data_IF_917764183023
#
_entry.id   IF_917764183023
#
_cell.length_a   1.000
_cell.length_b   1.000
_cell.length_c   1.000
_cell.angle_alpha   90.00
_cell.angle_beta   90.00
_cell.angle_gamma   90.00
#
_symmetry.space_group_name_H-M   'P 1'
#
loop_
_entity.id
_entity.type
_entity.pdbx_description
1 polymer ?
#
# COMPACT_ATOMS: atom_id res chain seq x y z
N UNK A 1 18.78 -13.70 24.62
CA UNK A 1 17.61 -13.84 23.64
C UNK A 1 16.36 -13.14 23.81
N UNK A 2 16.35 -12.06 22.54
CA UNK A 2 15.23 -11.19 22.56
C UNK A 2 14.33 -12.09 21.77
N UNK A 3 13.23 -11.83 22.76
CA UNK A 3 11.78 -12.35 22.00
C UNK A 3 11.62 -12.22 20.66
N UNK A 4 10.69 -12.97 20.08
CA UNK A 4 9.74 -12.69 18.90
C UNK A 4 9.07 -11.40 18.88
N UNK A 5 9.72 -9.99 18.32
CA UNK A 5 9.11 -9.19 18.11
C UNK A 5 8.82 -7.95 19.31
N UNK A 6 10.11 -7.55 19.71
CA UNK A 6 10.48 -5.72 19.98
C UNK A 6 10.44 -4.81 19.14
N UNK A 7 9.32 -5.13 18.01
CA UNK A 7 9.59 -4.25 16.55
C UNK A 7 8.39 -3.31 17.40
N UNK A 8 9.10 -2.11 17.21
CA UNK A 8 7.98 -0.99 17.42
C UNK A 8 6.65 -1.23 16.33
N UNK A 9 6.05 -0.28 16.85
CA UNK A 9 4.59 -0.72 15.89
C UNK A 9 4.68 -0.15 14.46
N UNK A 10 4.53 -1.15 13.66
CA UNK A 10 4.96 -0.61 12.09
C UNK A 10 3.11 -0.08 11.65
N UNK A 11 3.33 1.56 10.42
CA UNK A 11 1.95 1.39 10.56
C UNK A 11 2.34 1.41 8.73
N UNK A 12 1.95 -0.22 8.24
CA UNK A 12 1.67 -0.07 6.90
C UNK A 12 0.55 0.92 6.17
N UNK A 13 0.92 0.78 4.89
CA UNK A 13 -0.38 1.94 3.95
C UNK A 13 -0.30 1.18 2.55
N UNK A 14 -1.55 0.91 2.04
CA UNK A 14 -1.38 1.13 0.70
C UNK A 14 -1.52 1.94 -0.06
N UNK A 15 -1.30 2.51 -1.05
CA UNK A 15 -1.50 3.43 -1.84
C UNK A 15 -1.61 3.09 -3.52
N UNK A 16 -2.40 3.36 -4.00
CA UNK A 16 -2.92 3.26 -5.61
C UNK A 16 -3.45 4.52 -6.15
N UNK A 17 -2.89 4.87 -7.12
CA UNK A 17 -3.84 5.75 -8.43
C UNK A 17 -4.04 5.53 -9.86
N UNK A 18 -5.16 6.42 -9.96
CA UNK A 18 -5.89 6.23 -11.22
C UNK A 18 -4.46 7.27 -12.23
N UNK A 19 -4.58 7.01 -13.55
CA UNK A 19 -3.62 7.27 -14.33
C UNK A 19 -4.89 8.28 -15.34
N UNK A 20 -5.47 9.66 -14.61
CA UNK A 20 -6.34 10.02 -15.59
C UNK A 20 -5.48 10.75 -16.36
N UNK A 21 -3.97 11.35 -16.47
CA UNK A 21 -3.70 11.74 -17.83
C UNK A 21 -2.88 10.90 -18.51
N UNK A 22 -2.68 9.05 -19.10
CA UNK A 22 -2.76 8.77 -19.56
C UNK A 22 -0.88 8.03 -19.56
N UNK A 23 -0.60 8.67 -18.78
CA UNK A 23 1.37 8.75 -18.36
C UNK A 23 1.72 7.29 -18.13
N UNK A 24 0.66 6.03 -18.24
CA UNK A 24 0.88 4.92 -17.90
C UNK A 24 1.13 4.43 -16.46
N UNK A 25 1.10 5.65 -15.18
CA UNK A 25 1.67 5.30 -14.30
C UNK A 25 0.63 4.47 -13.21
N UNK A 26 0.73 2.74 -13.53
CA UNK A 26 -0.05 1.55 -12.69
C UNK A 26 0.83 1.49 -12.07
N UNK A 27 0.47 1.96 -10.93
CA UNK A 27 1.31 1.26 -9.69
C UNK A 27 0.43 1.06 -8.08
N UNK A 28 0.84 0.14 -7.15
CA UNK A 28 0.79 0.74 -6.05
C UNK A 28 2.16 0.30 -5.34
N UNK A 29 1.68 1.28 -4.35
CA UNK A 29 2.86 1.53 -3.41
C UNK A 29 2.87 1.30 -1.83
N UNK A 30 3.43 0.09 -1.01
CA UNK A 30 3.71 0.12 0.47
C UNK A 30 4.67 0.46 0.80
N UNK A 31 3.91 1.37 1.87
CA UNK A 31 4.74 1.84 2.62
C UNK A 31 4.30 1.85 3.91
N UNK A 32 6.08 1.51 5.27
CA UNK A 32 6.26 0.69 6.02
C UNK A 32 6.88 2.49 7.03
N UNK A 33 5.87 2.43 7.88
CA UNK A 33 6.33 3.91 8.71
C UNK A 33 6.55 3.30 10.60
N UNK A 34 7.90 3.61 11.31
CA UNK A 34 7.51 3.30 12.54
C UNK A 34 6.05 4.12 13.09
N UNK A 35 6.01 3.64 14.49
CA UNK A 35 5.26 4.63 15.23
C UNK A 35 5.60 6.02 15.53
N UNK A 36 6.43 6.56 14.72
CA UNK A 36 6.87 8.04 14.78
C UNK A 36 6.52 8.42 13.73
N UNK A 37 5.76 8.29 12.63
CA UNK A 37 5.44 8.11 10.98
C UNK A 37 6.88 8.28 10.03
N UNK A 38 7.97 8.08 10.42
CA UNK A 38 8.92 8.19 9.96
C UNK A 38 8.99 6.94 8.93
N UNK A 39 9.22 7.20 7.32
CA UNK A 39 9.34 5.94 6.54
C UNK A 39 10.49 5.00 6.74
N UNK A 40 10.14 3.68 7.43
CA UNK A 40 11.43 2.50 7.28
C UNK A 40 11.21 1.93 6.07
N UNK A 41 10.51 1.69 5.54
CA UNK A 41 10.80 0.69 4.03
C UNK A 41 9.73 1.00 2.69
N UNK A 42 9.65 1.14 1.73
CA UNK A 42 8.85 1.21 0.63
C UNK A 42 9.00 -0.02 -0.44
N UNK A 43 7.57 -0.54 -1.23
CA UNK A 43 7.38 -1.60 -2.00
C UNK A 43 6.78 -0.84 -2.94
N UNK A 44 7.20 -0.95 -4.43
CA UNK A 44 6.64 -0.76 -5.66
C UNK A 44 6.13 -1.75 -6.54
N UNK A 45 5.21 -1.84 -6.61
CA UNK A 45 4.46 -2.72 -7.97
C UNK A 45 3.80 -2.12 -9.22
N UNK A 46 4.16 -2.92 -10.03
CA UNK A 46 3.61 -2.22 -11.22
C UNK A 46 2.34 -2.90 -11.80
N UNK A 47 1.01 -2.37 -11.56
CA UNK A 47 -0.35 -2.93 -12.08
C UNK A 47 -1.02 -3.03 -13.22
N UNK A 48 -1.26 -4.10 -13.77
CA UNK A 48 -2.16 -4.10 -14.76
C UNK A 48 -3.06 -2.98 -15.60
N UNK A 49 -3.48 -2.47 -14.55
CA UNK A 49 -4.90 -2.22 -14.66
C UNK A 49 -4.79 -0.87 -12.84
N UNK A 50 -5.73 0.29 -13.44
CA UNK A 50 -5.88 1.10 -12.45
C UNK A 50 -6.53 1.06 -10.96
N UNK A 51 -6.47 1.56 -10.03
CA UNK A 51 -7.18 1.19 -9.12
C UNK A 51 -7.47 0.46 -8.09
N UNK A 52 -8.41 0.66 -7.01
CA UNK A 52 -7.88 -0.48 -5.96
C UNK A 52 -8.13 -2.20 -6.00
N UNK A 53 -9.14 -2.76 -7.14
CA UNK A 53 -9.24 -3.65 -7.20
C UNK A 53 -7.95 -4.88 -8.25
N UNK A 54 -7.08 -3.47 -8.82
CA UNK A 54 -5.94 -4.05 -9.52
C UNK A 54 -4.62 -4.37 -8.57
N UNK A 55 -4.88 -3.26 -7.83
CA UNK A 55 -3.95 -3.28 -6.70
C UNK A 55 -4.00 -4.13 -5.27
N UNK A 56 -5.17 -4.42 -5.16
CA UNK A 56 -5.76 -5.70 -4.03
C UNK A 56 -5.24 -6.85 -4.81
N UNK A 57 -5.79 -7.11 -6.61
CA UNK A 57 -5.14 -8.83 -6.98
C UNK A 57 -3.66 -9.00 -7.01
N UNK A 58 -2.61 -7.66 -7.82
CA UNK A 58 -1.33 -8.10 -7.52
C UNK A 58 -0.30 -7.76 -6.02
N UNK A 59 -1.47 -7.26 -5.26
CA UNK A 59 -0.42 -7.64 -3.65
C UNK A 59 -1.00 -8.37 -3.16
N UNK A 60 -2.05 -9.83 -3.26
CA UNK A 60 -2.42 -10.93 -2.64
C UNK A 60 -1.70 -11.85 -3.80
N UNK A 61 -1.31 -11.65 -5.16
CA UNK A 61 -0.54 -12.61 -5.84
C UNK A 61 1.03 -12.94 -5.07
N UNK A 62 1.66 -11.52 -5.11
CA UNK A 62 3.22 -10.60 -4.74
C UNK A 62 3.46 -11.41 -3.45
N UNK A 63 2.42 -10.85 -2.35
CA UNK A 63 2.81 -11.01 -1.46
C UNK A 63 1.71 -11.31 -0.61
N UNK A 64 1.53 -12.38 -0.45
CA UNK A 64 0.26 -13.78 0.23
C UNK A 64 -0.26 -13.62 1.61
N UNK A 65 0.99 -13.38 2.36
CA UNK A 65 0.44 -12.89 3.75
C UNK A 65 0.27 -11.42 3.87
N UNK A 66 0.50 -10.14 3.22
CA UNK A 66 -0.06 -9.40 3.04
C UNK A 66 -1.41 -8.82 2.88
N UNK A 67 -2.46 -7.96 4.02
CA UNK A 67 -3.66 -8.51 4.28
C UNK A 67 -3.72 -6.50 4.37
N UNK A 68 -4.93 -6.06 3.52
CA UNK A 68 -5.08 -4.98 3.76
C UNK A 68 -6.38 -4.84 5.21
N UNK A 69 -6.35 -4.01 5.64
CA UNK A 69 -7.05 -3.79 7.03
C UNK A 69 -7.86 -2.69 7.47
N UNK A 70 -8.23 -1.72 6.64
CA UNK A 70 -9.57 -1.05 6.92
C UNK A 70 -9.50 -0.79 4.71
N UNK A 71 -10.71 0.04 4.58
CA UNK A 71 -10.97 0.12 3.72
C UNK A 71 -10.23 1.04 2.51
N UNK A 72 -10.07 0.88 1.65
CA UNK A 72 -9.77 1.90 0.65
C UNK A 72 -10.55 3.43 0.49
N UNK A 73 -10.14 4.31 0.92
CA UNK A 73 -10.01 5.86 0.81
C UNK A 73 -9.44 6.31 0.01
N UNK A 74 -10.69 7.03 -0.65
CA UNK A 74 -10.33 7.42 -2.10
C UNK A 74 -9.75 9.29 -1.73
N UNK A 75 -9.40 9.57 -2.44
CA UNK A 75 -9.26 11.02 -2.30
C UNK A 75 -8.77 11.58 -3.91
N UNK A 76 -8.87 12.80 -3.83
CA UNK A 76 -8.29 13.51 -5.24
C UNK A 76 -7.07 14.31 -4.61
N UNK A 77 -6.26 13.82 -5.71
CA UNK A 77 -4.58 15.15 -5.56
C UNK A 77 -4.69 16.33 -5.67
N UNK A 78 -3.61 17.30 -6.06
CA UNK A 78 -4.13 18.58 -6.03
C UNK A 78 -4.33 18.76 -7.60
N UNK A 79 -3.51 17.86 -8.54
CA UNK A 79 -3.65 17.52 -9.67
C UNK A 79 -4.43 16.91 -10.59
N UNK A 80 -5.90 17.00 -9.79
CA UNK A 80 -6.86 15.92 -9.88
C UNK A 80 -7.25 14.80 -10.58
N UNK A 81 -5.48 13.79 -9.83
CA UNK A 81 -5.73 12.47 -10.08
C UNK A 81 -6.37 11.52 -8.74
N UNK A 82 -7.28 10.89 -9.10
CA UNK A 82 -8.09 10.27 -8.18
C UNK A 82 -6.94 8.61 -7.67
N UNK A 83 -6.84 8.88 -6.08
CA UNK A 83 -6.09 7.98 -5.34
C UNK A 83 -6.76 7.53 -4.38
N UNK A 84 -6.17 6.24 -4.17
CA UNK A 84 -6.82 5.56 -2.98
C UNK A 84 -5.49 4.98 -2.18
N UNK A 85 -6.17 5.26 -0.89
CA UNK A 85 -5.15 4.90 0.50
C UNK A 85 -5.69 3.90 1.39
N UNK A 86 -5.17 2.81 1.92
CA UNK A 86 -5.66 1.64 2.57
C UNK A 86 -4.47 1.28 3.54
N UNK A 87 -4.94 0.83 5.09
CA UNK A 87 -3.66 0.68 5.84
C UNK A 87 -3.41 -0.74 5.54
N UNK A 88 -2.99 -1.37 5.69
CA UNK A 88 -2.06 -2.86 6.04
C UNK A 88 -1.60 -3.44 6.55
N UNK A 89 -1.55 -4.93 7.16
CA UNK A 89 -0.75 -5.33 7.85
C UNK A 89 -0.11 -6.72 7.07
N UNK A 90 0.85 -7.49 7.67
CA UNK A 90 1.10 -8.46 7.33
C UNK A 90 0.29 -9.85 8.14
N UNK A 91 0.02 -10.55 7.82
CA UNK A 91 -0.49 -11.87 8.55
C UNK A 91 1.34 -12.35 8.76
N UNK A 92 0.75 -13.56 9.81
CA UNK A 92 1.84 -14.72 10.10
C UNK A 92 1.54 -15.42 9.53
N UNK A 93 2.58 -16.37 8.83
CA UNK A 93 2.58 -17.30 7.95
C UNK A 93 2.06 -19.02 9.22
#
# INVERSE_FOLDING_TARGET
MPTPSDAEPTRMTLTCYNDTHGYGWRHVDLFVHDARGRELNWVHWEVAEDGPDAADAVTAEVEPLLRRTSEWRHGVSAGGMDFWVADAAWGQP
#
